data_IF_582079009478
#
_entry.id   IF_582079009478
#
_cell.length_a   1.000
_cell.length_b   1.000
_cell.length_c   1.000
_cell.angle_alpha   90.00
_cell.angle_beta   90.00
_cell.angle_gamma   90.00
#
_symmetry.space_group_name_H-M   'P 1'
#
loop_
_entity.id
_entity.type
_entity.pdbx_description
1 polymer ?
#
# COMPACT_ATOMS: atom_id res chain seq x y z
N UNK A 1 36.71 -13.42 -12.40
CA UNK A 1 36.44 -13.99 -13.60
C UNK A 1 35.45 -15.35 -13.24
N UNK A 2 34.55 -15.59 -13.08
CA UNK A 2 33.67 -16.59 -12.61
C UNK A 2 33.79 -17.88 -13.51
N UNK A 3 34.22 -18.83 -13.56
CA UNK A 3 34.07 -19.98 -14.49
C UNK A 3 33.09 -20.41 -14.61
N UNK A 4 32.68 -20.88 -15.82
CA UNK A 4 31.84 -21.75 -16.46
C UNK A 4 30.70 -22.45 -15.57
N UNK A 5 31.41 -23.29 -14.63
CA UNK A 5 30.67 -24.29 -13.91
C UNK A 5 30.12 -23.54 -12.88
N UNK A 6 30.84 -22.13 -12.63
CA UNK A 6 30.11 -21.08 -11.12
C UNK A 6 28.71 -20.71 -11.81
N UNK A 7 28.98 -20.65 -13.17
CA UNK A 7 27.39 -19.64 -13.48
C UNK A 7 26.63 -20.46 -13.96
N UNK A 8 26.81 -21.74 -14.72
CA UNK A 8 25.78 -23.01 -14.67
C UNK A 8 24.94 -23.33 -13.15
N UNK A 9 25.93 -23.50 -12.12
CA UNK A 9 25.61 -23.35 -10.77
C UNK A 9 24.44 -22.48 -10.11
N UNK A 10 24.98 -21.43 -10.32
CA UNK A 10 24.12 -19.99 -9.83
C UNK A 10 22.88 -20.39 -10.65
N UNK A 11 22.40 -20.77 -12.22
CA UNK A 11 21.83 -20.53 -12.71
C UNK A 11 20.71 -21.46 -12.09
N UNK A 12 21.38 -22.48 -12.50
CA UNK A 12 20.62 -23.90 -11.43
C UNK A 12 19.56 -23.70 -10.12
N UNK A 13 20.62 -23.13 -9.55
CA UNK A 13 20.11 -22.49 -7.97
C UNK A 13 18.86 -21.68 -8.29
N UNK A 14 19.17 -20.49 -8.92
CA UNK A 14 18.26 -19.43 -8.90
C UNK A 14 17.08 -19.86 -9.46
N UNK A 15 16.75 -20.96 -10.98
CA UNK A 15 15.64 -22.02 -11.57
C UNK A 15 15.02 -22.75 -10.34
N UNK A 16 15.70 -23.15 -9.35
CA UNK A 16 15.09 -23.74 -8.22
C UNK A 16 14.42 -23.01 -7.38
N UNK A 17 14.87 -22.09 -6.91
CA UNK A 17 14.30 -20.73 -6.58
C UNK A 17 13.38 -20.55 -7.04
N UNK A 18 12.71 -19.90 -7.98
CA UNK A 18 11.97 -19.36 -8.96
C UNK A 18 10.63 -20.53 -9.24
N UNK A 19 10.92 -21.90 -9.24
CA UNK A 19 9.79 -23.05 -9.19
C UNK A 19 9.43 -23.17 -7.59
N UNK A 20 9.97 -22.68 -6.63
CA UNK A 20 9.22 -22.52 -5.26
C UNK A 20 9.07 -21.14 -5.21
N UNK A 21 8.36 -20.75 -6.20
CA UNK A 21 7.56 -19.28 -5.73
C UNK A 21 8.62 -18.26 -5.44
N UNK A 22 9.95 -18.27 -5.54
CA UNK A 22 10.68 -16.86 -5.13
C UNK A 22 11.25 -16.39 -5.77
N UNK A 23 10.61 -14.73 -5.82
CA UNK A 23 11.20 -13.73 -6.92
C UNK A 23 12.92 -13.11 -6.40
N UNK A 24 13.37 -12.63 -7.43
CA UNK A 24 14.44 -11.46 -6.64
C UNK A 24 13.72 -10.14 -7.34
N UNK A 25 14.19 -9.11 -6.74
CA UNK A 25 13.50 -8.09 -6.82
C UNK A 25 14.97 -6.70 -6.09
N UNK A 26 14.94 -5.92 -6.67
CA UNK A 26 16.20 -5.02 -6.11
C UNK A 26 15.59 -3.30 -5.34
N UNK A 27 15.97 -3.62 -4.20
CA UNK A 27 15.39 -2.35 -2.71
C UNK A 27 16.23 -1.10 -3.29
N UNK A 28 15.77 -0.29 -3.30
CA UNK A 28 16.80 1.09 -2.44
C UNK A 28 16.18 1.22 -0.94
N UNK A 29 17.39 0.98 -0.12
CA UNK A 29 17.19 1.02 1.27
C UNK A 29 18.80 1.81 1.85
N UNK A 30 18.08 2.24 3.41
CA UNK A 30 19.52 3.16 4.12
C UNK A 30 20.40 1.50 4.69
N UNK A 31 21.72 1.76 4.55
CA UNK A 31 22.36 0.99 4.90
C UNK A 31 22.48 0.02 6.41
N UNK A 32 21.60 1.16 7.37
CA UNK A 32 21.66 0.79 8.62
C UNK A 32 20.61 -0.36 8.59
N UNK A 33 19.43 -0.06 7.31
CA UNK A 33 18.31 -0.95 7.13
C UNK A 33 18.60 -1.99 6.41
N UNK A 34 19.56 -2.44 5.70
CA UNK A 34 19.86 -3.85 5.43
C UNK A 34 20.06 -5.12 6.00
N UNK A 35 19.72 -5.23 7.12
CA UNK A 35 20.24 -6.76 7.81
C UNK A 35 18.86 -6.52 8.11
N UNK A 36 17.74 -5.56 8.49
CA UNK A 36 16.13 -5.84 8.97
C UNK A 36 15.74 -6.38 7.71
N UNK A 37 15.87 -5.98 6.68
CA UNK A 37 15.11 -6.32 5.27
C UNK A 37 15.32 -7.05 4.94
N UNK A 38 16.91 -8.20 5.11
CA UNK A 38 17.17 -9.42 5.03
C UNK A 38 16.23 -10.19 5.79
N UNK A 39 16.49 -9.86 6.81
CA UNK A 39 15.60 -10.95 8.03
C UNK A 39 14.34 -10.89 7.84
N UNK A 40 13.70 -9.83 7.38
CA UNK A 40 11.81 -9.82 7.16
C UNK A 40 12.29 -11.06 6.01
N UNK A 41 12.78 -10.45 5.11
CA UNK A 41 12.60 -11.34 3.86
C UNK A 41 12.50 -12.84 4.11
N UNK A 42 13.79 -13.09 4.88
CA UNK A 42 13.77 -14.99 5.20
C UNK A 42 12.75 -15.21 6.17
N UNK A 43 12.40 -14.17 7.27
CA UNK A 43 11.16 -14.44 7.80
C UNK A 43 9.96 -14.77 7.22
N UNK A 44 9.70 -14.39 5.93
CA UNK A 44 8.61 -14.09 4.87
C UNK A 44 8.86 -15.44 4.07
N UNK A 45 9.50 -16.02 3.64
CA UNK A 45 10.22 -17.36 3.08
C UNK A 45 10.26 -18.57 3.25
N UNK A 46 10.02 -18.31 5.24
CA UNK A 46 10.31 -19.87 5.84
C UNK A 46 8.82 -20.34 5.76
N UNK A 47 7.19 -19.49 5.68
CA UNK A 47 6.19 -19.90 5.51
C UNK A 47 5.56 -20.04 7.07
N UNK A 48 4.05 -20.25 7.11
CA UNK A 48 3.69 -20.44 8.43
C UNK A 48 3.80 -19.75 9.51
N UNK A 49 3.18 -19.45 11.09
CA UNK A 49 2.59 -18.63 11.69
C UNK A 49 3.31 -17.55 12.13
N UNK A 50 4.23 -17.54 12.31
CA UNK A 50 5.35 -16.28 12.44
C UNK A 50 5.68 -14.99 11.17
N UNK A 51 5.72 -16.22 10.11
CA UNK A 51 5.47 -15.31 8.78
C UNK A 51 4.33 -14.63 8.72
N UNK A 52 3.23 -15.42 8.97
CA UNK A 52 2.36 -14.18 9.02
C UNK A 52 1.85 -13.44 9.99
N UNK A 53 2.05 -13.12 11.26
CA UNK A 53 2.83 -12.58 12.08
C UNK A 53 3.40 -11.46 11.70
N UNK A 54 4.43 -12.01 10.91
CA UNK A 54 5.73 -10.29 10.46
C UNK A 54 5.00 -9.75 9.39
N UNK A 55 3.99 -10.42 8.61
CA UNK A 55 3.56 -9.96 7.24
C UNK A 55 2.31 -8.82 7.94
N UNK A 56 1.30 -9.74 8.81
CA UNK A 56 0.50 -8.41 9.05
C UNK A 56 1.07 -7.62 10.21
N UNK A 57 2.09 -7.51 10.73
CA UNK A 57 2.73 -6.06 11.77
C UNK A 57 2.83 -5.41 10.59
N UNK A 58 3.85 -5.76 9.12
CA UNK A 58 4.34 -4.73 8.46
C UNK A 58 2.78 -3.89 7.71
N UNK A 59 2.08 -4.99 7.17
CA UNK A 59 0.91 -4.37 6.36
C UNK A 59 0.37 -3.21 7.52
N UNK A 60 0.27 -3.52 8.69
CA UNK A 60 -0.25 -2.81 9.93
C UNK A 60 -0.04 -1.54 9.75
N UNK A 61 1.40 -1.77 9.92
CA UNK A 61 2.60 -0.04 9.66
C UNK A 61 2.64 0.68 8.47
N UNK A 62 2.30 -0.02 7.50
CA UNK A 62 3.18 0.37 6.26
C UNK A 62 1.73 0.92 5.33
N UNK A 63 0.75 -0.24 5.74
CA UNK A 63 -0.49 -0.16 4.80
C UNK A 63 -1.61 0.48 5.28
N UNK A 64 -1.96 0.42 6.19
CA UNK A 64 -2.84 1.66 7.39
C UNK A 64 -1.90 3.02 7.48
N UNK A 65 -1.95 3.75 5.96
CA UNK A 65 -1.51 5.44 6.34
C UNK A 65 -3.15 5.14 6.77
N UNK A 66 -3.46 6.24 7.97
CA UNK A 66 -4.38 6.60 8.44
C UNK A 66 -5.34 6.94 7.48
N UNK A 67 -6.62 6.65 7.91
CA UNK A 67 -7.76 5.97 6.81
C UNK A 67 -8.03 8.30 6.96
N UNK A 68 -7.59 8.62 5.83
CA UNK A 68 -7.55 9.88 5.18
C UNK A 68 -9.01 10.08 6.37
N UNK A 69 -8.63 11.12 6.90
CA UNK A 69 -9.62 11.85 8.45
C UNK A 69 -10.83 11.88 7.87
N UNK A 70 -11.96 11.15 8.73
CA UNK A 70 -13.17 11.35 7.59
C UNK A 70 -13.23 12.68 7.82
N UNK A 71 -13.41 13.62 6.59
CA UNK A 71 -13.70 15.19 6.64
C UNK A 71 -14.53 15.14 7.77
N UNK A 72 -14.95 16.14 8.54
CA UNK A 72 -15.81 16.57 9.69
C UNK A 72 -17.33 16.81 9.42
N UNK A 73 -17.16 16.68 8.30
CA UNK A 73 -18.47 16.83 7.50
C UNK A 73 -20.00 16.72 8.31
N UNK A 74 -19.78 15.50 8.93
CA UNK A 74 -20.96 14.85 9.69
C UNK A 74 -21.05 16.18 10.75
N UNK A 75 -20.14 16.06 11.37
CA UNK A 75 -19.67 16.80 13.11
C UNK A 75 -20.13 18.38 12.64
N UNK A 76 -20.07 19.13 11.25
CA UNK A 76 -20.14 20.35 10.62
C UNK A 76 -21.41 20.54 10.74
N UNK A 77 -21.80 19.22 9.88
CA UNK A 77 -23.27 19.37 9.93
C UNK A 77 -24.44 19.57 11.29
N UNK A 78 -23.94 18.67 11.91
CA UNK A 78 -24.47 18.87 13.37
C UNK A 78 -24.24 19.42 14.28
N UNK A 79 -23.43 20.82 13.91
CA UNK A 79 -23.70 22.01 14.64
C UNK A 79 -23.77 22.98 13.59
N UNK A 80 -24.43 22.84 12.67
CA UNK A 80 -25.18 24.14 11.67
C UNK A 80 -26.36 24.45 12.48
N UNK A 81 -26.64 25.57 12.92
CA UNK A 81 -27.63 26.71 13.15
C UNK A 81 -28.83 25.99 12.19
N UNK A 82 -28.25 25.80 11.24
CA UNK A 82 -29.90 25.22 10.28
C UNK A 82 -30.14 23.92 10.62
N UNK A 83 -30.07 22.95 11.57
CA UNK A 83 -30.58 21.47 12.26
C UNK A 83 -31.81 21.48 12.11
N UNK A 84 -32.71 21.18 11.31
CA UNK A 84 -34.05 21.01 11.34
C UNK A 84 -34.67 21.89 10.54
N UNK A 85 -33.84 23.22 9.66
CA UNK A 85 -34.93 24.13 9.15
C UNK A 85 -35.22 22.83 7.78
N UNK A 86 -36.40 23.23 7.05
CA UNK A 86 -37.10 23.32 5.99
C UNK A 86 -35.86 23.55 4.99
N UNK A 87 -35.52 23.10 4.14
CA UNK A 87 -34.57 23.29 2.82
C UNK A 87 -35.61 23.61 1.30
N UNK A 88 -36.01 24.22 0.58
CA UNK A 88 -36.33 24.55 -0.68
C UNK A 88 -35.10 23.90 -1.38
N UNK A 89 -35.58 22.33 -1.90
CA UNK A 89 -34.47 21.81 -2.83
C UNK A 89 -35.04 22.18 -3.99
N UNK A 90 -35.82 22.87 -4.33
CA UNK A 90 -35.92 23.32 -5.48
C UNK A 90 -35.13 23.68 -6.51
N UNK A 91 -34.48 23.45 -7.83
CA UNK A 91 -33.72 24.30 -8.37
C UNK A 91 -34.38 25.06 -9.51
N UNK A 92 -34.44 26.39 -9.45
CA UNK A 92 -35.07 26.97 -10.63
C UNK A 92 -34.36 26.55 -11.54
N UNK A 93 -34.74 26.96 -12.77
CA UNK A 93 -34.46 26.47 -14.32
C UNK A 93 -34.34 27.48 -14.87
N UNK A 94 -33.28 28.55 -14.56
CA UNK A 94 -33.10 29.56 -15.56
C UNK A 94 -32.06 29.32 -17.09
N UNK A 95 -32.80 29.83 -18.01
CA UNK A 95 -31.70 29.93 -19.39
C UNK A 95 -30.47 29.95 -19.53
N UNK A 96 -29.61 29.96 -18.30
CA UNK A 96 -28.09 30.30 -18.15
C UNK A 96 -27.76 31.27 -18.71
N UNK A 97 -26.48 31.78 -18.69
CA UNK A 97 -25.42 33.01 -19.40
C UNK A 97 -25.52 32.62 -20.59
N UNK A 98 -25.74 33.60 -21.40
CA UNK A 98 -25.22 33.96 -22.97
C UNK A 98 -23.33 34.43 -22.34
N UNK A 99 -23.05 32.77 -22.49
CA UNK A 99 -21.44 32.22 -22.97
C UNK A 99 -21.22 32.48 -24.26
N UNK A 100 -20.04 33.42 -24.92
CA UNK A 100 -19.59 33.37 -26.37
C UNK A 100 -18.62 32.09 -26.30
N UNK A 101 -19.03 30.93 -26.79
CA UNK A 101 -17.55 29.83 -27.33
C UNK A 101 -17.09 29.66 -28.35
#
# INVERSE_FOLDING_TARGET
MSNAAQKRAIENYRARLTQRGFKRFEVLALESDRELIRSLARQLAEEGPEAEKARAAVKAALVAGEPPKSGGILSALRRSPLVGADLDLSRPREEGRRVDL
#
